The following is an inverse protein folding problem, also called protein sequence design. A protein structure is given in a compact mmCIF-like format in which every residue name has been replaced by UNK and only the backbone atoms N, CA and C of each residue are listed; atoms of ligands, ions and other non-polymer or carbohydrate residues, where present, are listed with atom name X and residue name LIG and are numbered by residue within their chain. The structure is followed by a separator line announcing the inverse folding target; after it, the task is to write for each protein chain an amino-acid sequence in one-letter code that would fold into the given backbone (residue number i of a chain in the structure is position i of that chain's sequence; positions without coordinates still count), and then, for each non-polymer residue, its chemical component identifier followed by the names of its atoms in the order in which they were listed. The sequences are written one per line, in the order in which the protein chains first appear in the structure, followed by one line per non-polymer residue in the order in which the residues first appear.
data_IF_339475569380
#
_entry.id   IF_339475569380
#
_cell.length_a   1.000
_cell.length_b   1.000
_cell.length_c   1.000
_cell.angle_alpha   90.00
_cell.angle_beta   90.00
_cell.angle_gamma   90.00
#
_symmetry.space_group_name_H-M   'P 1'
#
loop_
_entity.id
_entity.type
_entity.pdbx_description
1 polymer ?
#
# COMPACT_ATOMS: atom_id res chain seq x y z
N UNK A 1 5.75 6.54 -11.38
CA UNK A 1 6.96 5.65 -11.37
C UNK A 1 6.50 4.82 -10.40
N UNK A 2 6.15 3.91 -10.35
CA UNK A 2 5.89 2.89 -9.14
C UNK A 2 7.24 2.61 -8.21
N UNK A 3 7.35 2.74 -6.78
CA UNK A 3 8.74 2.35 -6.01
C UNK A 3 9.17 0.96 -5.81
N UNK A 4 10.23 0.73 -6.18
CA UNK A 4 10.75 -0.17 -5.63
C UNK A 4 10.04 -1.32 -3.98
N UNK A 5 10.06 -2.68 -4.05
CA UNK A 5 9.31 -3.35 -3.28
C UNK A 5 10.03 -3.34 -1.79
N UNK A 6 11.24 -3.04 -1.85
CA UNK A 6 12.02 -2.03 -0.48
C UNK A 6 11.89 -0.73 -0.43
N UNK A 7 11.18 0.06 -1.34
CA UNK A 7 10.93 0.93 -0.65
C UNK A 7 10.35 0.96 0.67
N UNK A 8 11.07 1.97 1.45
CA UNK A 8 10.19 2.70 2.49
C UNK A 8 8.97 3.23 2.96
N UNK A 9 8.94 3.40 1.44
CA UNK A 9 7.16 4.56 1.62
C UNK A 9 6.27 3.07 1.54
N UNK A 10 6.65 1.90 1.09
CA UNK A 10 5.47 0.99 1.38
C UNK A 10 5.07 0.35 3.00
N UNK A 11 6.21 0.17 3.80
CA UNK A 11 6.37 -0.13 5.04
C UNK A 11 5.82 0.87 5.66
N UNK A 12 5.91 2.54 5.39
CA UNK A 12 4.82 3.31 6.14
C UNK A 12 4.21 3.47 5.48
N UNK A 13 3.28 3.12 4.58
CA UNK A 13 2.07 2.93 3.93
C UNK A 13 0.74 2.10 4.91
N UNK A 14 1.54 1.14 5.18
CA UNK A 14 1.16 0.03 5.42
C UNK A 14 1.27 0.05 7.13
N UNK A 15 2.00 0.83 8.02
CA UNK A 15 2.48 0.98 9.50
C UNK A 15 2.10 2.20 9.90
N UNK A 16 1.68 3.13 8.85
CA UNK A 16 0.96 4.71 9.51
C UNK A 16 -0.03 4.88 9.70
N UNK A 17 -0.97 5.49 10.10
CA UNK A 17 -2.20 6.27 9.38
C UNK A 17 -2.01 7.39 8.23
N UNK A 18 -1.15 7.23 7.99
CA UNK A 18 -1.09 8.09 6.86
C UNK A 18 -2.45 8.71 6.19
N UNK A 19 -2.92 9.70 6.04
CA UNK A 19 -3.91 10.16 5.33
C UNK A 19 -4.14 9.58 3.92
N UNK A 20 -4.88 8.51 3.60
CA UNK A 20 -5.50 8.08 2.20
C UNK A 20 -6.92 8.77 1.12
N UNK A 21 -7.41 9.94 2.05
CA UNK A 21 -8.39 10.81 1.55
C UNK A 21 -8.29 11.06 -0.28
N UNK A 22 -6.87 11.27 -0.17
CA UNK A 22 -6.16 11.67 -1.65
C UNK A 22 -5.96 10.14 -2.94
N UNK A 23 -6.48 9.40 -2.28
CA UNK A 23 -6.55 8.34 -3.06
C UNK A 23 -7.84 7.62 -3.74
N UNK A 24 -8.06 6.91 -4.03
CA UNK A 24 -9.12 6.04 -4.54
C UNK A 24 -9.47 5.19 -3.79
N UNK A 25 -11.10 4.81 -3.76
CA UNK A 25 -11.54 4.13 -2.56
C UNK A 25 -11.11 2.74 -2.81
N UNK A 26 -10.88 2.15 -3.79
CA UNK A 26 -10.08 0.90 -4.16
C UNK A 26 -8.98 1.14 -3.49
N UNK A 27 -7.77 1.82 -3.80
CA UNK A 27 -6.40 1.42 -3.00
C UNK A 27 -6.92 1.71 -1.54
N UNK A 28 -7.70 2.75 -1.02
CA UNK A 28 -8.06 2.72 0.66
C UNK A 28 -8.48 1.52 1.24
N UNK A 29 -9.95 0.53 0.74
CA UNK A 29 -9.99 -0.38 1.41
C UNK A 29 -9.08 -1.19 1.32
N UNK A 30 -8.24 -1.50 -0.22
CA UNK A 30 -6.42 -1.93 0.35
C UNK A 30 -5.88 -1.83 0.88
N UNK A 31 -5.40 -0.52 1.32
CA UNK A 31 -4.23 -0.61 2.46
C UNK A 31 -4.70 -0.52 3.59
N UNK A 32 -5.78 -0.66 3.70
CA UNK A 32 -6.55 -0.47 5.53
C UNK A 32 -7.40 -1.42 5.39
N UNK A 33 -7.52 -3.00 4.87
CA UNK A 33 -7.44 -4.41 4.95
C UNK A 33 -6.01 -4.94 5.04
N UNK A 34 -4.84 -4.16 4.26
CA UNK A 34 -3.51 -4.46 4.47
C UNK A 34 -3.20 -4.28 5.67
N UNK A 35 -3.34 -2.74 5.92
CA UNK A 35 -2.96 -2.94 7.49
C UNK A 35 -3.34 -3.11 8.73
N UNK A 36 -4.91 -3.82 8.57
CA UNK A 36 -5.16 -4.80 9.46
C UNK A 36 -4.52 -6.25 9.88
N UNK A 37 -4.14 -6.95 8.51
CA UNK A 37 -3.66 -8.13 8.64
C UNK A 37 -2.27 -7.81 8.86
N UNK A 38 -1.22 -7.09 8.52
CA UNK A 38 0.13 -6.45 9.35
C UNK A 38 -0.19 -5.91 10.87
N UNK A 39 -0.73 -5.15 10.84
CA UNK A 39 -1.09 -5.42 12.72
C UNK A 39 -1.43 -6.49 13.20
N UNK A 40 -2.30 -7.79 12.74
CA UNK A 40 -2.25 -8.75 13.33
C UNK A 40 -1.15 -9.81 12.96
N UNK A 41 -0.53 -9.70 11.79
CA UNK A 41 0.72 -10.41 11.68
C UNK A 41 1.67 -9.47 11.09
N UNK A 42 2.61 -9.05 11.78
CA UNK A 42 3.83 -8.04 11.35
C UNK A 42 4.89 -8.68 10.50
N UNK A 43 5.40 -10.59 10.20
CA UNK A 43 6.14 -11.16 9.41
C UNK A 43 5.18 -10.92 8.21
N UNK A 44 4.33 -10.66 8.19
CA UNK A 44 3.23 -10.80 6.57
C UNK A 44 3.97 -9.70 5.99
N UNK A 45 4.74 -8.39 6.25
CA UNK A 45 4.93 -7.04 5.98
C UNK A 45 5.28 -7.65 4.73
N UNK A 46 6.30 -7.67 4.39
CA UNK A 46 6.69 -8.20 2.66
C UNK A 46 6.27 -8.77 2.05
N UNK A 47 5.36 -9.68 2.37
CA UNK A 47 4.05 -10.30 1.48
C UNK A 47 2.99 -9.57 0.91
N UNK A 48 3.08 -8.47 2.20
CA UNK A 48 2.06 -7.41 1.74
C UNK A 48 2.28 -6.56 0.86
N UNK A 49 3.38 -5.99 1.09
CA UNK A 49 3.73 -5.00 -0.02
C UNK A 49 3.95 -5.80 -1.16
N UNK A 50 4.45 -6.68 -1.47
CA UNK A 50 4.07 -7.08 -2.62
C UNK A 50 2.69 -7.58 -3.91
N UNK A 51 1.66 -7.57 -2.67
CA UNK A 51 0.57 -7.63 -2.76
C UNK A 51 0.01 -6.58 -3.05
N UNK A 52 0.39 -5.28 -2.33
CA UNK A 52 0.18 -3.88 -3.27
C UNK A 52 0.62 -2.93 -3.92
N UNK A 53 2.15 -4.00 -4.30
CA UNK A 53 2.50 -3.74 -5.75
C UNK A 53 2.01 -4.17 -6.81
N UNK A 54 1.45 -5.67 -6.72
CA UNK A 54 1.18 -5.97 -7.44
C UNK A 54 -0.07 -5.21 -7.86
N UNK A 55 -0.84 -5.04 -6.86
CA UNK A 55 -2.22 -4.37 -7.04
C UNK A 55 -2.03 -3.36 -8.06
N UNK A 56 -1.27 -2.11 -7.88
CA UNK A 56 -0.46 -1.05 -8.33
C UNK A 56 0.13 -0.73 -9.44
N UNK A 57 0.34 -2.21 -10.27
CA UNK A 57 0.77 -2.66 -11.07
C UNK A 57 -0.21 -3.16 -12.22
N UNK A 58 -1.15 -3.88 -11.87
CA UNK A 58 -2.20 -4.07 -12.44
C UNK A 58 -3.12 -2.95 -12.99
N UNK A 59 -3.42 -1.96 -12.26
CA UNK A 59 -4.15 -0.90 -11.51
C UNK A 59 -3.46 0.85 -12.06
N UNK A 60 -3.78 1.29 -13.13
CA UNK A 60 -3.00 2.39 -13.66
C UNK A 60 -3.20 3.64 -12.76
N UNK A 61 -4.86 3.61 -12.51
CA UNK A 61 -5.21 4.78 -11.12
C UNK A 61 -4.39 4.63 -10.22
N UNK A 62 -3.78 3.14 -9.12
CA UNK A 62 -3.86 3.44 -8.38
C UNK A 62 -1.95 3.88 -8.16
N UNK A 63 -1.27 3.71 -9.36
CA UNK A 63 0.17 4.56 -9.49
C UNK A 63 -0.15 5.91 -9.50
N UNK A 64 -1.29 6.46 -9.56
CA UNK A 64 -1.16 7.88 -9.28
C UNK A 64 -1.50 7.78 -7.77
N UNK A 65 -1.96 7.17 -7.08
CA UNK A 65 -2.53 7.06 -5.70
C UNK A 65 -1.18 7.17 -4.97
N UNK A 66 -0.04 6.44 -5.57
CA UNK A 66 1.35 5.71 -4.88
C UNK A 66 2.22 7.40 -5.16
N UNK A 67 2.35 7.65 -6.07
CA UNK A 67 2.85 9.10 -5.94
C UNK A 67 2.53 10.01 -4.75
N UNK A 68 1.38 9.82 -4.17
CA UNK A 68 0.76 11.29 -3.17
C UNK A 68 1.31 10.43 -1.99
N UNK A 69 1.79 9.31 -2.03
CA UNK A 69 2.12 8.87 -0.28
C UNK A 69 3.37 9.98 -0.17
#
# INVERSE_FOLDING_TARGET
MIPDANDPRWKRVLTSDSDLSATSLATRILIARLRREVAAAPGALAGKIGELRDFVTKNSFAVADVAKF
#
